data_IF_021580634240
#
_entry.id   IF_021580634240
#
_cell.length_a   1.000
_cell.length_b   1.000
_cell.length_c   1.000
_cell.angle_alpha   90.00
_cell.angle_beta   90.00
_cell.angle_gamma   90.00
#
_symmetry.space_group_name_H-M   'P 1'
#
loop_
_entity.id
_entity.type
_entity.pdbx_description
1 polymer ?
#
# COMPACT_ATOMS: atom_id res chain seq x y z
N UNK A 1 2.41 -15.29 -4.40
CA UNK A 1 2.80 -14.45 -3.55
C UNK A 1 3.71 -13.53 -4.67
N UNK A 2 3.01 -12.32 -4.28
CA UNK A 2 3.37 -11.74 -5.64
C UNK A 2 3.88 -10.25 -4.83
N UNK A 3 4.84 -9.22 -5.04
CA UNK A 3 5.55 -8.43 -4.73
C UNK A 3 5.49 -6.83 -5.30
N UNK A 4 4.86 -5.85 -5.29
CA UNK A 4 4.92 -4.68 -6.20
C UNK A 4 5.24 -3.53 -5.60
N UNK A 5 5.93 -2.32 -5.88
CA UNK A 5 6.67 -1.32 -6.05
C UNK A 5 4.84 0.15 -6.13
N UNK A 6 4.74 0.85 -5.42
CA UNK A 6 3.81 1.66 -5.91
C UNK A 6 3.92 2.99 -5.28
N UNK A 7 4.34 4.03 -6.07
CA UNK A 7 4.39 5.21 -5.86
C UNK A 7 3.47 5.52 -5.45
N UNK A 8 3.50 6.29 -4.01
CA UNK A 8 2.29 7.00 -3.85
C UNK A 8 2.91 8.77 -3.09
N UNK A 9 3.17 9.65 -4.02
CA UNK A 9 3.07 11.12 -4.00
C UNK A 9 2.72 11.71 -2.57
N UNK A 10 1.46 11.25 -2.19
CA UNK A 10 1.08 12.06 -1.07
C UNK A 10 1.64 10.90 -0.09
N UNK A 11 2.52 10.41 0.26
CA UNK A 11 2.88 10.01 1.65
C UNK A 11 3.97 10.82 1.76
N UNK A 12 4.19 11.74 2.62
CA UNK A 12 5.26 12.76 3.17
C UNK A 12 5.53 12.31 4.58
N UNK A 13 5.09 11.74 5.43
CA UNK A 13 5.49 11.28 6.72
C UNK A 13 5.16 9.77 7.57
N UNK A 14 6.06 9.66 8.07
CA UNK A 14 5.81 8.44 9.07
C UNK A 14 4.46 7.66 9.58
N UNK A 15 3.98 9.03 9.90
CA UNK A 15 2.25 8.50 9.88
C UNK A 15 1.41 8.09 9.20
N UNK A 16 1.67 8.63 7.75
CA UNK A 16 0.94 8.09 6.27
C UNK A 16 0.66 6.75 5.89
N UNK A 17 2.55 6.14 6.45
CA UNK A 17 2.67 4.79 6.02
C UNK A 17 1.81 3.90 6.92
N UNK A 18 2.21 4.40 8.26
CA UNK A 18 1.56 3.31 9.31
C UNK A 18 -0.30 3.35 8.42
N UNK A 19 -0.89 4.44 8.65
CA UNK A 19 -1.77 4.01 8.25
C UNK A 19 -2.25 3.47 7.24
N UNK A 20 -1.34 3.38 5.97
CA UNK A 20 -1.33 2.58 4.78
C UNK A 20 -1.20 1.16 5.16
N UNK A 21 -0.15 0.96 6.01
CA UNK A 21 0.21 -0.43 6.62
C UNK A 21 -1.11 -1.05 7.27
N UNK A 22 -1.54 -0.35 8.17
CA UNK A 22 -2.48 -1.11 9.30
C UNK A 22 -3.85 -1.27 8.06
N UNK A 23 -4.28 -0.43 7.23
CA UNK A 23 -5.61 -0.68 6.03
C UNK A 23 -5.22 -2.00 5.17
N UNK A 24 -4.05 -1.64 4.72
CA UNK A 24 -3.57 -2.98 3.50
C UNK A 24 -3.21 -4.06 4.36
N UNK A 25 -2.63 -4.08 5.20
CA UNK A 25 -2.50 -5.23 6.12
C UNK A 25 -3.85 -5.60 6.82
N UNK A 26 -5.44 -5.20 7.00
CA UNK A 26 -6.44 -5.67 7.04
C UNK A 26 -7.18 -6.61 5.66
N UNK A 27 -6.58 -6.36 4.69
CA UNK A 27 -6.74 -6.97 3.24
C UNK A 27 -6.19 -8.53 3.65
N UNK A 28 -7.56 -9.01 3.87
CA UNK A 28 -6.93 -10.83 3.54
C UNK A 28 -6.42 -11.63 2.10
N UNK A 29 -5.32 -11.75 2.40
CA UNK A 29 -4.16 -12.12 1.22
C UNK A 29 -2.76 -11.18 1.17
N UNK A 30 -3.01 -10.17 1.88
CA UNK A 30 -1.94 -9.20 2.28
C UNK A 30 -0.92 -9.87 3.12
N UNK A 31 0.60 -9.84 2.98
CA UNK A 31 1.17 -10.91 3.75
C UNK A 31 2.18 -9.48 4.41
N UNK A 32 2.73 -8.37 3.61
CA UNK A 32 4.04 -7.65 4.13
C UNK A 32 3.22 -6.31 3.78
N UNK A 33 3.37 -5.30 4.38
CA UNK A 33 3.46 -3.67 3.51
C UNK A 33 4.40 -3.08 3.77
N UNK A 34 5.25 -2.52 3.25
CA UNK A 34 6.24 -1.45 3.10
C UNK A 34 6.11 -0.31 2.88
N UNK A 35 6.48 0.75 3.54
CA UNK A 35 6.41 2.10 2.91
C UNK A 35 7.74 3.10 3.21
N UNK A 36 8.46 3.80 2.48
CA UNK A 36 9.22 4.46 2.19
C UNK A 36 8.94 6.19 1.99
N UNK A 37 8.60 6.78 3.13
CA UNK A 37 8.16 8.07 3.00
C UNK A 37 9.11 9.02 2.26
N UNK A 38 10.44 8.44 2.02
CA UNK A 38 11.62 9.43 1.64
C UNK A 38 11.20 9.72 0.34
N UNK A 39 10.96 8.28 -0.39
CA UNK A 39 11.14 7.94 -1.99
C UNK A 39 9.66 8.30 -2.24
N UNK A 40 8.56 7.99 -1.29
CA UNK A 40 7.29 8.52 -1.97
C UNK A 40 6.84 7.19 -2.50
N UNK A 41 7.23 6.07 -2.08
CA UNK A 41 6.95 4.95 -2.46
C UNK A 41 6.44 3.53 -1.43
N UNK A 42 5.59 2.62 -1.65
CA UNK A 42 5.36 1.26 -0.93
C UNK A 42 5.46 -0.05 -1.49
N UNK A 43 5.84 -0.70 -0.61
CA UNK A 43 6.06 -2.28 -1.08
C UNK A 43 4.87 -2.73 -0.03
N UNK A 44 4.05 -3.47 -1.50
CA UNK A 44 3.12 -4.55 -1.07
C UNK A 44 3.20 -6.04 -1.54
N UNK A 45 3.15 -6.58 -0.23
CA UNK A 45 3.17 -8.08 -0.73
C UNK A 45 1.92 -8.92 -0.17
N UNK A 46 1.53 -9.33 -1.52
CA UNK A 46 0.20 -10.36 -1.50
C UNK A 46 -0.07 -11.56 -2.39
N UNK A 47 -1.07 -12.13 -1.76
CA UNK A 47 -1.87 -13.59 -2.50
C UNK A 47 -3.13 -13.25 -2.88
N UNK A 48 -3.50 -14.25 -3.03
CA UNK A 48 -5.12 -14.70 -3.76
C UNK A 48 -5.49 -14.80 -2.43
N UNK A 49 -7.17 -14.45 -1.83
CA UNK A 49 -7.76 -13.58 -2.34
C UNK A 49 -7.08 -11.85 -2.89
N UNK A 50 -6.23 -11.80 -2.28
CA UNK A 50 -6.01 -9.90 -2.48
C UNK A 50 -5.66 -9.83 -4.09
N UNK A 51 -5.63 -8.67 -4.51
CA UNK A 51 -5.31 -8.42 -5.96
C UNK A 51 -5.31 -6.98 -5.87
N UNK A 52 -3.96 -6.37 -6.78
CA UNK A 52 -3.41 -5.24 -7.17
C UNK A 52 -5.05 -4.46 -6.85
N UNK A 53 -5.88 -4.58 -7.63
CA UNK A 53 -6.45 -3.69 -7.79
C UNK A 53 -7.79 -3.29 -6.30
N UNK A 54 -7.61 -4.28 -5.98
CA UNK A 54 -8.06 -4.11 -3.97
C UNK A 54 -7.29 -3.49 -3.61
N UNK A 55 -5.77 -3.29 -3.55
CA UNK A 55 -4.93 -2.89 -2.74
C UNK A 55 -5.02 -1.09 -3.51
N UNK A 56 -4.59 -0.91 -4.56
CA UNK A 56 -5.19 0.17 -5.40
C UNK A 56 -6.40 1.15 -5.16
N UNK A 57 -7.40 0.46 -4.32
CA UNK A 57 -8.64 0.90 -4.42
C UNK A 57 -8.50 1.30 -2.70
N UNK A 58 -8.24 0.43 -1.80
CA UNK A 58 -8.45 0.65 -0.44
C UNK A 58 -7.18 2.09 -0.64
N UNK A 59 -6.04 1.87 -1.19
CA UNK A 59 -5.11 3.39 -1.50
C UNK A 59 -5.79 4.58 -1.34
N UNK A 60 -6.49 4.59 -2.66
CA UNK A 60 -7.53 5.66 -2.89
C UNK A 60 -8.66 6.08 -2.03
N UNK A 61 -9.30 5.18 -0.91
CA UNK A 61 -10.53 5.16 -0.30
C UNK A 61 -9.57 6.13 1.21
N UNK A 62 -8.29 5.66 1.57
CA UNK A 62 -7.67 6.45 2.54
C UNK A 62 -6.80 7.76 2.07
N UNK A 63 -7.05 8.27 0.58
CA UNK A 63 -6.63 9.62 0.60
C UNK A 63 -4.91 8.99 -0.21
N UNK A 64 -4.56 8.25 -0.11
CA UNK A 64 -3.04 8.04 -0.51
C UNK A 64 -3.10 7.07 -1.93
N UNK A 65 -3.64 7.73 -3.10
CA UNK A 65 -4.20 6.91 -4.65
C UNK A 65 -2.33 6.46 -4.97
N UNK A 66 -2.17 5.46 -5.21
CA UNK A 66 -1.07 4.79 -5.76
C UNK A 66 -1.05 5.21 -7.25
N UNK A 67 0.07 5.43 -7.73
CA UNK A 67 0.72 5.91 -9.69
C UNK A 67 1.11 4.78 -9.53
N UNK A 68 1.18 4.28 -10.70
CA UNK A 68 1.69 2.66 -10.76
C UNK A 68 0.41 2.06 -11.66
#
# INVERSE_FOLDING_TARGET
>A
METMKLSVPNINCGHCVMTIKKELGEIKGVSKVEGDPQKKEITVEWNQPATLDKIKSTLKDINFPAAG
#
